data_IF_987145416549
#
_entry.id   IF_987145416549
#
_cell.length_a   1.000
_cell.length_b   1.000
_cell.length_c   1.000
_cell.angle_alpha   90.00
_cell.angle_beta   90.00
_cell.angle_gamma   90.00
#
_symmetry.space_group_name_H-M   'P 1'
#
loop_
_entity.id
_entity.type
_entity.pdbx_description
1 polymer ?
#
# COMPACT_ATOMS: atom_id res chain seq x y z
N UNK A 1 5.57 -13.13 -11.21
CA UNK A 1 4.37 -12.13 -11.37
C UNK A 1 4.86 -10.88 -10.41
N UNK A 2 4.05 -9.65 -10.73
CA UNK A 2 4.65 -9.03 -9.98
C UNK A 2 3.59 -8.51 -9.50
N UNK A 3 3.44 -7.63 -8.64
CA UNK A 3 1.86 -7.54 -7.35
C UNK A 3 2.13 -6.01 -7.71
N UNK A 4 0.97 -5.30 -7.78
CA UNK A 4 1.17 -3.93 -8.10
C UNK A 4 1.19 -2.74 -6.95
N UNK A 5 0.18 -3.52 -5.73
CA UNK A 5 0.38 -3.15 -4.43
C UNK A 5 1.49 -4.55 -3.75
N UNK A 6 1.16 -3.46 -2.30
CA UNK A 6 2.47 -4.02 -1.06
C UNK A 6 1.30 -3.91 0.25
N UNK A 7 2.08 -4.84 0.86
CA UNK A 7 1.43 -5.08 2.29
C UNK A 7 1.23 -3.65 3.09
N UNK A 8 0.24 -3.07 3.41
CA UNK A 8 -0.26 -1.65 3.72
C UNK A 8 -0.19 -1.36 3.48
N UNK A 9 -0.59 -1.48 1.85
CA UNK A 9 -1.24 -0.47 1.25
C UNK A 9 -2.55 -0.13 1.19
N UNK A 10 -3.30 0.96 0.96
CA UNK A 10 -4.64 1.04 0.90
C UNK A 10 -5.92 1.30 -0.14
N UNK A 11 -6.16 0.33 -0.19
CA UNK A 11 -7.40 0.06 -1.46
C UNK A 11 -8.89 0.66 -1.24
N UNK A 12 -9.10 0.71 -2.78
CA UNK A 12 -10.18 1.13 -2.96
C UNK A 12 -10.96 0.35 -3.71
N UNK A 13 -11.96 -0.06 -3.41
CA UNK A 13 -12.73 -1.60 -3.98
C UNK A 13 -13.93 -1.21 -5.14
N UNK A 14 -14.27 -1.24 -6.48
CA UNK A 14 -14.88 -1.23 -7.47
C UNK A 14 -16.74 -1.27 -7.16
N UNK A 15 -17.21 -1.16 -7.00
CA UNK A 15 -18.82 -1.33 -7.16
C UNK A 15 -18.80 -2.16 -8.05
N UNK A 16 -19.29 -3.27 -7.68
CA UNK A 16 -19.30 -4.95 -9.11
C UNK A 16 -20.02 -5.89 -8.25
N UNK A 17 -21.29 -5.87 -8.48
CA UNK A 17 -21.39 -7.41 -8.71
C UNK A 17 -21.62 -8.56 -7.36
N UNK A 18 -21.28 -8.26 -6.83
CA UNK A 18 -21.31 -9.72 -5.66
C UNK A 18 -21.23 -8.92 -4.18
N UNK A 19 -20.56 -7.66 -3.93
CA UNK A 19 -21.10 -7.25 -2.50
C UNK A 19 -21.26 -5.63 -1.92
N UNK A 20 -22.33 -5.72 -2.07
CA UNK A 20 -23.11 -3.75 -1.99
C UNK A 20 -22.01 -2.91 -1.07
N UNK A 21 -21.84 -3.77 0.05
CA UNK A 21 -21.44 -3.28 1.16
C UNK A 21 -19.70 -3.47 1.27
N UNK A 22 -18.93 -3.83 -0.05
CA UNK A 22 -17.77 -3.90 -0.39
C UNK A 22 -17.32 -2.07 -0.10
N UNK A 23 -17.94 -0.71 -0.62
CA UNK A 23 -17.45 -0.16 -0.51
C UNK A 23 -16.80 0.66 0.51
N UNK A 24 -15.22 1.11 0.43
CA UNK A 24 -14.59 1.30 1.91
C UNK A 24 -12.92 1.59 0.92
N UNK A 25 -12.34 2.05 1.75
CA UNK A 25 -10.49 1.89 2.15
C UNK A 25 -10.47 0.39 2.68
N UNK A 26 -9.63 -0.12 2.64
CA UNK A 26 -8.72 -1.41 2.95
C UNK A 26 -7.30 -1.41 2.94
N UNK A 27 -6.71 -1.90 3.53
CA UNK A 27 -5.52 -2.09 3.83
C UNK A 27 -5.32 -3.70 3.51
N UNK A 28 -4.44 -3.70 2.40
CA UNK A 28 -3.75 -4.87 1.94
C UNK A 28 -2.89 -5.63 3.55
N UNK A 29 -3.50 -6.42 3.86
CA UNK A 29 -2.67 -7.52 4.37
C UNK A 29 -2.40 -8.46 4.07
N UNK A 30 -2.33 -9.37 3.00
CA UNK A 30 -1.66 -10.58 2.37
C UNK A 30 -1.97 -10.47 1.03
N UNK A 31 0.10 -10.54 -0.04
CA UNK A 31 -0.68 -10.64 -0.98
C UNK A 31 -0.20 -12.20 -1.52
N UNK A 32 -0.94 -12.79 -2.57
CA UNK A 32 -1.75 -14.39 -2.47
C UNK A 32 -1.18 -14.66 -3.62
N UNK A 33 -0.92 -15.54 -4.17
CA UNK A 33 -0.37 -16.83 -5.25
C UNK A 33 -1.58 -15.91 -6.30
N UNK A 34 -1.16 -15.88 -7.80
CA UNK A 34 -2.27 -15.41 -8.56
C UNK A 34 -3.07 -16.59 -8.56
N UNK A 35 -4.22 -16.38 -9.58
CA UNK A 35 -4.82 -17.12 -10.09
C UNK A 35 -4.33 -17.89 -10.79
N UNK A 36 -5.48 -19.19 -11.54
CA UNK A 36 -4.85 -19.79 -12.39
C UNK A 36 -5.18 -19.16 -13.95
N UNK A 37 -5.43 -17.59 -13.42
CA UNK A 37 -5.74 -17.18 -15.04
C UNK A 37 -4.16 -16.10 -14.68
N UNK A 38 -3.67 -16.36 -14.01
CA UNK A 38 -2.51 -15.42 -13.47
C UNK A 38 -2.72 -14.07 -12.71
N UNK A 39 -4.04 -13.38 -12.51
CA UNK A 39 -4.41 -12.37 -11.65
C UNK A 39 -3.98 -12.27 -10.44
N UNK A 40 -3.12 -11.57 -9.88
CA UNK A 40 -2.55 -11.16 -8.49
C UNK A 40 -3.71 -11.41 -7.27
N UNK A 41 -3.62 -11.85 -6.56
CA UNK A 41 -4.24 -11.91 -5.61
C UNK A 41 -4.41 -11.17 -3.74
N UNK A 42 -5.00 -10.44 -3.33
CA UNK A 42 -4.78 -9.74 -2.28
C UNK A 42 -5.39 -10.16 -0.77
N UNK A 43 -5.19 -10.10 0.31
CA UNK A 43 -6.21 -9.82 1.43
C UNK A 43 -6.04 -8.92 1.97
N UNK A 44 -7.59 -8.61 2.08
CA UNK A 44 -7.69 -7.12 2.45
C UNK A 44 -8.37 -7.17 3.96
N UNK A 45 -7.91 -6.00 5.07
CA UNK A 45 -9.11 -5.70 5.77
C UNK A 45 -9.45 -4.38 5.90
N UNK A 46 -10.66 -4.16 6.44
CA UNK A 46 -11.49 -2.96 6.54
C UNK A 46 -11.40 -1.97 8.10
N UNK A 47 -11.51 -1.29 7.98
CA UNK A 47 -11.37 -0.46 9.24
C UNK A 47 -11.74 -0.94 11.07
N UNK A 48 -12.91 -2.29 10.63
CA UNK A 48 -13.84 -3.11 11.43
C UNK A 48 -13.29 -3.98 11.67
N UNK A 49 -12.55 -4.28 11.13
CA UNK A 49 -11.51 -5.64 10.84
C UNK A 49 -11.70 -6.60 10.08
N UNK A 50 -12.63 -6.82 9.26
CA UNK A 50 -13.23 -7.38 8.24
C UNK A 50 -12.44 -7.93 7.60
N UNK A 51 -11.62 -9.37 7.04
CA UNK A 51 -10.89 -9.46 6.10
C UNK A 51 -11.73 -10.06 5.01
N UNK A 52 -11.04 -9.95 3.93
CA UNK A 52 -11.92 -10.41 2.17
C UNK A 52 -10.37 -10.67 1.47
N UNK A 53 -10.55 -11.70 0.51
CA UNK A 53 -9.62 -11.50 -0.66
C UNK A 53 -10.16 -11.40 -2.14
N UNK A 54 -9.74 -10.54 -2.57
CA UNK A 54 -9.58 -9.55 -4.16
C UNK A 54 -8.93 -10.20 -4.76
N UNK A 55 -9.34 -9.90 -5.88
CA UNK A 55 -8.61 -10.05 -7.75
C UNK A 55 -7.93 -8.50 -7.94
N UNK A 56 -6.66 -8.31 -8.15
CA UNK A 56 -5.87 -6.77 -9.12
C UNK A 56 -7.15 -6.37 -9.74
N UNK A 57 -8.21 -6.46 -10.43
CA UNK A 57 -9.31 -5.95 -11.37
C UNK A 57 -10.40 -5.52 -10.02
N UNK A 58 -10.43 -5.81 -9.32
CA UNK A 58 -11.28 -5.41 -7.84
C UNK A 58 -11.06 -4.10 -7.36
N UNK A 59 -10.02 -3.32 -7.74
CA UNK A 59 -8.74 -2.22 -6.83
C UNK A 59 -9.26 -1.34 -8.17
N UNK A 60 -10.20 -0.05 -7.97
CA UNK A 60 -10.39 1.16 -8.40
C UNK A 60 -9.31 2.59 -8.27
N UNK A 61 -8.62 2.13 -7.11
CA UNK A 61 -8.05 3.23 -6.55
C UNK A 61 -6.68 2.60 -5.69
N UNK A 62 -5.62 2.87 -5.97
CA UNK A 62 -4.05 2.65 -5.11
C UNK A 62 -3.42 3.99 -4.09
N UNK A 63 -4.42 3.62 -2.98
CA UNK A 63 -3.63 5.02 -1.84
C UNK A 63 -2.67 4.29 -1.67
N UNK A 64 -1.11 4.78 -1.92
CA UNK A 64 0.00 4.22 -1.58
C UNK A 64 -0.04 4.24 0.00
N UNK A 65 0.04 3.58 0.97
CA UNK A 65 -0.04 3.14 2.18
C UNK A 65 0.45 5.11 2.78
N UNK A 66 0.26 5.83 3.69
CA UNK A 66 1.15 6.11 4.53
C UNK A 66 2.12 5.46 5.37
N UNK A 67 2.77 5.08 5.22
CA UNK A 67 3.93 4.40 5.95
C UNK A 67 3.63 4.94 7.10
N UNK A 68 3.52 3.89 8.46
CA UNK A 68 4.16 4.66 9.85
C UNK A 68 5.41 4.74 9.50
N UNK A 69 5.59 6.26 9.71
CA UNK A 69 6.80 7.06 9.08
C UNK A 69 7.91 5.97 9.58
N UNK A 70 8.72 5.34 9.00
CA UNK A 70 10.00 5.13 9.17
C UNK A 70 10.56 6.31 10.06
N UNK A 71 11.25 6.60 11.02
CA UNK A 71 12.05 7.87 11.65
C UNK A 71 12.74 8.60 10.05
N UNK A 72 12.97 9.10 9.52
CA UNK A 72 13.79 10.04 8.26
C UNK A 72 15.15 9.27 9.62
N UNK A 73 15.57 8.38 8.68
CA UNK A 73 16.99 7.98 8.75
C UNK A 73 17.68 9.04 8.60
N UNK A 74 18.09 10.29 9.91
CA UNK A 74 18.80 11.31 9.38
C UNK A 74 20.50 10.83 9.72
N UNK A 75 20.65 10.24 8.65
CA UNK A 75 22.13 9.96 8.29
C UNK A 75 22.09 10.22 6.60
N UNK A 76 21.49 11.42 6.09
CA UNK A 76 22.62 11.24 4.57
C UNK A 76 23.51 12.39 4.63
N UNK A 77 25.03 11.32 5.11
CA UNK A 77 25.90 12.56 5.12
C UNK A 77 26.15 13.88 4.08
N UNK A 78 25.76 13.98 3.07
CA UNK A 78 25.43 15.27 1.98
C UNK A 78 25.03 16.11 2.90
N UNK A 79 24.35 15.89 3.32
CA UNK A 79 23.44 17.32 3.92
C UNK A 79 23.73 18.05 5.12
N UNK A 80 24.90 17.05 5.80
CA UNK A 80 25.92 17.63 6.84
C UNK A 80 26.95 18.29 6.24
N UNK A 81 27.69 17.88 5.09
CA UNK A 81 28.96 18.52 4.26
C UNK A 81 28.35 20.28 4.20
N UNK A 82 27.00 19.96 3.46
CA UNK A 82 26.57 21.31 2.86
C UNK A 82 26.73 22.28 3.75
N UNK A 83 26.21 22.03 5.06
CA UNK A 83 25.85 22.56 6.13
C UNK A 83 27.22 23.51 6.87
N UNK A 84 28.12 22.63 6.94
CA UNK A 84 29.02 23.03 7.76
C UNK A 84 30.08 24.10 6.68
N UNK A 85 30.17 23.88 5.28
CA UNK A 85 31.13 25.12 4.62
C UNK A 85 30.09 26.42 4.21
N UNK A 86 28.61 26.42 5.17
CA UNK A 86 28.42 27.95 5.54
C UNK A 86 28.30 28.59 6.51
N UNK A 87 29.09 28.17 7.83
CA UNK A 87 29.34 28.73 8.87
C UNK A 87 31.16 28.86 9.17
N UNK A 88 31.89 28.36 7.93
CA UNK A 88 33.24 29.12 7.79
C UNK A 88 33.06 30.70 6.87
N UNK A 89 33.11 31.46 7.59
CA UNK A 89 34.02 32.51 7.45
C UNK A 89 32.00 34.23 6.61
#
# INVERSE_FOLDING_TARGET
MTHRHSLGDEVELSFGFFDQNAVGTYAVTRLLPSTLQGEPQYRIKDKDGRERVIGEGQIVLAGKAAQPARPPSGHNAITQMFNSLRDSK
#
